data_IF_419669279035
#
_entry.id   IF_419669279035
#
_cell.length_a   1.000
_cell.length_b   1.000
_cell.length_c   1.000
_cell.angle_alpha   90.00
_cell.angle_beta   90.00
_cell.angle_gamma   90.00
#
_symmetry.space_group_name_H-M   'P 1'
#
loop_
_entity.id
_entity.type
_entity.pdbx_description
1 polymer ?
#
# COMPACT_ATOMS: atom_id res chain seq x y z
N UNK A 1 62.49 22.52 46.06
CA UNK A 1 61.71 21.48 45.02
C UNK A 1 60.36 22.35 44.51
N UNK A 2 60.21 22.94 43.51
CA UNK A 2 59.26 23.80 43.15
C UNK A 2 58.11 23.22 42.27
N UNK A 3 57.14 22.54 42.71
CA UNK A 3 56.19 21.68 41.61
C UNK A 3 55.13 22.53 40.39
N UNK A 4 56.05 22.59 39.74
CA UNK A 4 54.94 23.34 38.47
C UNK A 4 53.64 22.75 38.52
N UNK A 5 52.47 24.23 38.88
CA UNK A 5 51.00 23.01 38.49
C UNK A 5 50.54 24.00 37.31
N UNK A 6 50.96 22.86 36.01
CA UNK A 6 50.61 23.53 34.66
C UNK A 6 48.99 23.85 34.86
N UNK A 7 49.06 25.01 34.32
CA UNK A 7 47.12 25.68 33.84
C UNK A 7 47.21 24.92 32.37
N UNK A 8 46.15 24.48 33.07
CA UNK A 8 44.83 23.97 31.27
C UNK A 8 44.50 25.28 30.84
N UNK A 9 44.59 25.69 30.28
CA UNK A 9 43.43 26.98 29.47
C UNK A 9 42.25 26.23 28.41
N UNK A 10 41.24 26.55 29.53
CA UNK A 10 40.28 25.90 29.49
C UNK A 10 39.62 26.78 27.78
N UNK A 11 39.91 26.67 26.67
CA UNK A 11 39.20 27.33 25.81
C UNK A 11 37.80 27.07 25.61
N UNK A 12 36.61 27.80 26.10
CA UNK A 12 35.58 27.50 25.67
C UNK A 12 34.90 28.17 24.42
N UNK A 13 35.62 29.01 23.54
CA UNK A 13 34.78 28.94 22.16
C UNK A 13 35.18 27.86 21.26
N UNK A 14 36.12 27.09 21.44
CA UNK A 14 36.33 25.88 20.35
C UNK A 14 34.95 25.24 20.93
N UNK A 15 34.36 24.72 21.83
CA UNK A 15 32.97 23.84 22.01
C UNK A 15 31.49 24.61 21.38
N UNK A 16 31.72 26.18 20.98
CA UNK A 16 30.68 26.25 20.52
C UNK A 16 30.31 26.16 19.50
N UNK A 17 31.24 26.32 18.35
CA UNK A 17 31.00 26.16 17.42
C UNK A 17 30.89 24.66 17.00
N UNK A 18 31.63 23.51 17.49
CA UNK A 18 31.15 22.08 17.21
C UNK A 18 30.26 21.31 17.85
N UNK A 19 29.05 22.57 18.77
CA UNK A 19 27.99 22.08 19.22
C UNK A 19 26.92 22.76 18.25
N UNK A 20 26.90 23.98 17.44
CA UNK A 20 26.27 24.37 16.59
C UNK A 20 26.10 23.48 15.10
N UNK A 21 27.09 22.60 14.85
CA UNK A 21 27.35 21.42 13.58
C UNK A 21 26.37 20.85 13.93
N UNK A 22 26.90 20.04 14.78
CA UNK A 22 25.98 19.02 15.63
C UNK A 22 24.23 19.22 15.62
N UNK A 23 23.71 20.50 15.91
CA UNK A 23 22.37 20.75 16.18
C UNK A 23 22.02 21.21 14.77
N UNK A 24 23.03 21.60 14.14
CA UNK A 24 22.62 21.65 12.53
C UNK A 24 21.99 20.71 11.51
N UNK A 25 23.20 19.67 11.91
CA UNK A 25 23.18 18.10 11.10
C UNK A 25 21.82 17.45 11.38
N UNK A 26 21.65 17.51 12.80
CA UNK A 26 20.61 16.91 13.39
C UNK A 26 19.29 17.39 13.79
N UNK A 27 19.13 18.42 12.56
CA UNK A 27 17.62 19.46 12.74
C UNK A 27 17.61 19.44 10.68
N UNK A 28 18.79 18.86 10.40
CA UNK A 28 18.35 18.58 8.21
C UNK A 28 18.09 17.03 8.63
N UNK A 29 19.18 16.76 9.30
CA UNK A 29 18.30 14.75 9.52
C UNK A 29 17.42 14.80 9.31
N UNK A 30 16.70 15.38 10.98
CA UNK A 30 15.10 15.22 11.42
C UNK A 30 13.96 15.79 10.10
N UNK A 31 14.47 16.88 9.66
CA UNK A 31 13.73 17.30 8.18
C UNK A 31 13.57 16.44 7.13
N UNK A 32 14.49 15.88 6.75
CA UNK A 32 14.80 14.82 5.64
C UNK A 32 14.00 13.72 6.34
N UNK A 33 13.93 13.05 7.53
CA UNK A 33 13.32 12.50 7.91
C UNK A 33 11.37 12.20 8.05
N UNK A 34 11.55 13.47 7.97
CA UNK A 34 10.12 13.90 8.07
C UNK A 34 9.46 13.79 6.50
N UNK A 35 10.09 14.95 5.62
CA UNK A 35 9.93 15.24 4.29
C UNK A 35 9.80 13.33 3.25
N UNK A 36 10.50 12.45 3.73
CA UNK A 36 10.77 11.10 3.41
C UNK A 36 8.93 10.59 3.94
N UNK A 37 9.07 10.64 4.88
CA UNK A 37 8.08 10.22 5.63
C UNK A 37 6.16 10.60 5.11
N UNK A 38 6.20 11.58 4.96
CA UNK A 38 5.18 12.97 4.44
C UNK A 38 5.01 12.39 2.62
N UNK A 39 6.67 12.18 1.77
CA UNK A 39 6.40 12.17 0.67
C UNK A 39 5.86 10.87 0.37
N UNK A 40 6.11 9.70 1.09
CA UNK A 40 5.75 8.69 1.19
C UNK A 40 4.13 8.23 0.76
N UNK A 41 4.17 8.95 2.14
CA UNK A 41 2.74 8.78 2.66
C UNK A 41 1.54 9.48 1.28
N UNK A 42 2.02 10.44 0.74
CA UNK A 42 1.16 11.23 -0.15
C UNK A 42 1.32 10.39 -1.57
N UNK A 43 2.45 9.33 -1.80
CA UNK A 43 2.62 8.73 -3.24
C UNK A 43 1.66 7.35 -2.92
N UNK A 44 1.27 7.05 -1.43
CA UNK A 44 0.55 5.30 -1.36
C UNK A 44 -0.26 5.37 -1.81
N UNK A 45 -1.46 6.54 -2.31
CA UNK A 45 -2.90 6.58 -2.76
C UNK A 45 -3.72 6.04 -2.11
N UNK A 46 -4.93 6.78 -1.55
CA UNK A 46 -5.88 6.37 -0.47
C UNK A 46 -6.22 5.03 -1.38
N UNK A 47 -6.72 3.88 -0.41
CA UNK A 47 -7.00 2.38 -0.94
C UNK A 47 -8.22 2.67 -1.52
N UNK A 48 -8.88 3.61 -2.00
CA UNK A 48 -9.90 3.44 -3.19
C UNK A 48 -10.06 3.04 -4.04
N UNK A 49 -8.83 2.17 -5.06
CA UNK A 49 -9.06 1.21 -5.96
C UNK A 49 -9.52 -0.19 -5.36
N UNK A 50 -9.35 -0.38 -4.13
CA UNK A 50 -9.17 -1.57 -3.99
C UNK A 50 -10.79 -1.89 -2.97
N UNK A 51 -11.16 -0.72 -2.49
CA UNK A 51 -12.73 -0.58 -1.79
C UNK A 51 -13.83 -0.43 -3.00
N UNK A 52 -13.20 0.61 -4.13
CA UNK A 52 -14.34 0.33 -5.35
C UNK A 52 -14.71 -1.30 -5.91
N UNK A 53 -13.44 -2.04 -6.14
CA UNK A 53 -13.88 -3.11 -6.46
C UNK A 53 -13.99 -4.12 -5.50
N UNK A 54 -13.98 -3.99 -4.48
CA UNK A 54 -14.92 -4.58 -3.05
C UNK A 54 -16.33 -4.49 -3.61
N UNK A 55 -16.86 -3.20 -3.68
CA UNK A 55 -17.98 -2.78 -3.52
C UNK A 55 -18.73 -3.36 -4.98
N UNK A 56 -17.56 -3.12 -6.07
CA UNK A 56 -18.43 -4.29 -7.34
C UNK A 56 -18.36 -5.08 -7.38
N UNK A 57 -17.15 -5.93 -6.77
CA UNK A 57 -18.24 -6.99 -6.60
C UNK A 57 -18.96 -7.80 -6.09
N UNK A 58 -19.06 -6.68 -4.52
CA UNK A 58 -20.38 -7.10 -3.61
C UNK A 58 -21.76 -6.85 -4.45
N UNK A 59 -21.72 -5.84 -5.41
CA UNK A 59 -22.70 -5.23 -5.96
C UNK A 59 -23.29 -6.59 -7.21
N UNK A 60 -22.47 -6.96 -7.63
CA UNK A 60 -22.51 -7.92 -9.02
C UNK A 60 -23.00 -9.27 -8.51
N UNK A 61 -22.09 -9.63 -7.25
CA UNK A 61 -22.66 -10.69 -6.43
C UNK A 61 -24.06 -10.88 -6.00
N UNK A 62 -24.39 -9.66 -5.65
CA UNK A 62 -25.63 -9.19 -4.99
C UNK A 62 -26.84 -9.22 -6.21
N UNK A 63 -26.89 -8.86 -7.33
CA UNK A 63 -27.52 -8.91 -8.28
C UNK A 63 -27.52 -10.33 -9.29
N UNK A 64 -26.21 -11.00 -9.19
CA UNK A 64 -26.49 -12.21 -9.68
C UNK A 64 -27.19 -12.95 -8.61
N UNK A 65 -27.46 -12.72 -7.34
CA UNK A 65 -28.59 -13.65 -6.44
C UNK A 65 -30.00 -13.54 -6.86
N UNK A 66 -30.03 -12.13 -6.87
CA UNK A 66 -31.18 -11.49 -6.60
C UNK A 66 -32.08 -12.42 -8.53
N UNK A 67 -31.32 -11.80 -9.68
CA UNK A 67 -31.59 -12.22 -10.75
C UNK A 67 -31.80 -13.81 -11.43
N UNK A 68 -31.08 -14.36 -11.02
CA UNK A 68 -30.66 -15.86 -11.69
C UNK A 68 -30.95 -16.86 -10.07
N UNK A 69 -30.84 -16.30 -8.72
CA UNK A 69 -31.30 -16.99 -7.94
C UNK A 69 -29.95 -17.85 -7.76
N UNK A 70 -28.63 -17.75 -8.06
CA UNK A 70 -27.85 -18.45 -8.19
C UNK A 70 -26.44 -18.11 -6.96
N UNK A 71 -26.97 -19.08 -5.78
CA UNK A 71 -25.70 -19.10 -4.54
C UNK A 71 -25.16 -19.17 -4.69
N UNK A 72 -24.10 -19.75 -5.91
CA UNK A 72 -22.81 -19.91 -6.22
C UNK A 72 -22.25 -18.55 -6.65
N UNK A 73 -22.84 -17.72 -7.40
CA UNK A 73 -22.28 -16.39 -7.94
C UNK A 73 -22.11 -15.73 -6.58
N UNK A 74 -22.98 -15.71 -6.09
CA UNK A 74 -23.06 -14.64 -4.74
C UNK A 74 -22.10 -14.97 -3.83
N UNK A 75 -21.55 -16.26 -2.86
CA UNK A 75 -20.55 -16.72 -2.58
C UNK A 75 -19.31 -16.06 -2.96
N UNK A 76 -19.40 -16.80 -4.00
CA UNK A 76 -18.04 -16.49 -4.96
C UNK A 76 -17.79 -15.02 -5.04
N UNK A 77 -18.39 -13.74 -5.70
CA UNK A 77 -18.31 -12.19 -5.59
C UNK A 77 -18.00 -11.64 -4.37
N UNK A 78 -19.28 -11.93 -3.16
CA UNK A 78 -18.85 -11.58 -1.97
C UNK A 78 -17.48 -12.15 -1.40
N UNK A 79 -17.70 -13.38 -1.25
CA UNK A 79 -16.09 -13.18 -0.64
C UNK A 79 -14.72 -12.83 -1.37
N UNK A 80 -14.83 -12.29 -2.76
CA UNK A 80 -14.07 -11.48 -3.50
C UNK A 80 -13.72 -9.96 -2.76
N UNK A 81 -15.49 -9.79 -2.76
CA UNK A 81 -15.37 -7.97 -2.33
C UNK A 81 -14.88 -8.09 -0.65
N UNK A 82 -15.36 -9.14 0.13
CA UNK A 82 -14.47 -9.20 1.62
C UNK A 82 -13.21 -8.85 1.48
N UNK A 83 -12.47 -9.59 0.40
CA UNK A 83 -10.74 -9.84 0.21
C UNK A 83 -10.20 -8.23 -0.01
N UNK A 84 -11.02 -7.55 -0.73
CA UNK A 84 -10.22 -6.68 -1.54
C UNK A 84 -11.02 -5.57 -0.06
N UNK A 85 -11.89 -5.41 0.78
CA UNK A 85 -12.45 -4.74 2.21
C UNK A 85 -11.09 -5.11 3.10
N UNK A 86 -10.62 -6.31 3.22
CA UNK A 86 -9.71 -6.81 3.81
C UNK A 86 -8.57 -6.15 3.44
N UNK A 87 -8.27 -5.90 2.56
CA UNK A 87 -6.84 -5.42 1.66
C UNK A 87 -6.79 -4.05 1.68
N UNK A 88 -7.90 -3.23 1.87
CA UNK A 88 -8.38 -1.49 1.76
C UNK A 88 -8.20 -1.51 3.80
N UNK A 89 -8.63 -2.03 4.35
CA UNK A 89 -8.47 -1.57 5.80
C UNK A 89 -6.96 -1.70 6.36
N UNK A 90 -6.13 -2.90 5.37
CA UNK A 90 -4.83 -3.10 5.68
C UNK A 90 -4.16 -2.14 5.57
N UNK A 91 -4.19 -1.20 4.23
CA UNK A 91 -3.72 -0.26 3.50
C UNK A 91 -4.10 0.83 4.40
N UNK A 92 -5.34 1.05 4.71
CA UNK A 92 -5.68 2.09 5.87
C UNK A 92 -4.73 2.29 7.10
N UNK A 93 -4.72 1.20 7.76
CA UNK A 93 -4.06 1.21 9.12
C UNK A 93 -2.40 0.89 8.83
N UNK A 94 -1.95 1.45 7.53
CA UNK A 94 -0.74 1.74 7.54
C UNK A 94 0.39 0.37 7.15
N UNK A 95 -0.93 -0.91 6.91
CA UNK A 95 0.78 -2.09 6.77
C UNK A 95 0.02 -2.21 5.35
N UNK A 96 1.24 -1.86 4.54
CA UNK A 96 0.94 -1.39 2.93
C UNK A 96 1.25 -2.64 2.02
N UNK A 97 2.10 -3.49 2.73
CA UNK A 97 3.02 -4.86 2.31
C UNK A 97 2.09 -5.89 1.96
N UNK A 98 1.01 -5.84 3.44
CA UNK A 98 0.23 -7.11 3.73
C UNK A 98 -1.00 -6.35 2.91
N UNK A 99 -1.35 -5.36 2.89
CA UNK A 99 -2.88 -5.23 2.06
C UNK A 99 -2.53 -5.48 0.66
N UNK A 100 -1.43 -4.74 -0.20
CA UNK A 100 -1.58 -5.23 -1.11
C UNK A 100 -1.45 -6.74 -1.88
N UNK A 101 -0.34 -7.53 -0.88
CA UNK A 101 -0.45 -8.75 -1.15
C UNK A 101 -1.98 -9.39 -1.01
N UNK A 102 -2.39 -8.83 -0.09
CA UNK A 102 -4.06 -9.14 -0.17
C UNK A 102 -5.31 -9.17 -0.91
N UNK A 103 -4.86 -7.72 -1.46
CA UNK A 103 -5.21 -7.04 -3.01
C UNK A 103 -5.28 -8.06 -4.51
N UNK A 104 -3.90 -8.40 -4.37
CA UNK A 104 -3.92 -9.26 -5.26
C UNK A 104 -4.42 -10.75 -5.49
N UNK A 105 -4.63 -11.48 -4.32
CA UNK A 105 -5.16 -12.71 -4.13
C UNK A 105 -6.41 -12.73 -4.94
N UNK A 106 -7.73 -11.94 -4.71
CA UNK A 106 -8.59 -11.95 -5.51
C UNK A 106 -8.65 -11.54 -6.79
N UNK A 107 -7.62 -10.47 -7.17
CA UNK A 107 -7.71 -10.11 -8.37
C UNK A 107 -6.77 -11.53 -9.37
N UNK A 108 -6.05 -11.97 -8.70
CA UNK A 108 -5.39 -13.35 -10.21
C UNK A 108 -6.54 -14.21 -10.10
N UNK A 109 -7.17 -14.45 -8.94
CA UNK A 109 -8.54 -14.98 -8.66
C UNK A 109 -9.49 -15.11 -9.73
N UNK A 110 -10.24 -13.39 -9.77
CA UNK A 110 -11.05 -13.19 -11.25
C UNK A 110 -10.34 -13.43 -12.20
N UNK A 111 -9.14 -12.97 -12.57
CA UNK A 111 -8.32 -13.08 -13.76
C UNK A 111 -8.21 -14.74 -14.38
N UNK A 112 -8.03 -15.55 -13.53
CA UNK A 112 -7.90 -17.03 -13.57
C UNK A 112 -9.60 -17.66 -13.84
N UNK A 113 -10.47 -17.06 -13.44
CA UNK A 113 -11.77 -17.61 -13.54
C UNK A 113 -12.73 -17.03 -14.64
N UNK A 114 -12.36 -15.65 -14.70
CA UNK A 114 -13.09 -15.11 -16.07
C UNK A 114 -11.96 -14.61 -17.19
N UNK A 115 -10.48 -14.93 -17.32
CA UNK A 115 -9.47 -14.83 -18.46
C UNK A 115 -9.89 -16.31 -19.66
N UNK A 116 -10.02 -17.20 -19.26
CA UNK A 116 -10.35 -18.08 -19.95
C UNK A 116 -11.73 -18.25 -20.53
N UNK A 117 -12.85 -17.68 -19.88
CA UNK A 117 -14.25 -17.45 -20.63
C UNK A 117 -14.10 -16.38 -21.14
N UNK A 118 -13.57 -15.60 -21.33
CA UNK A 118 -13.28 -13.72 -21.84
C UNK A 118 -12.59 -14.55 -23.45
N UNK A 119 -12.09 -15.31 -23.62
CA UNK A 119 -11.02 -15.32 -24.69
C UNK A 119 -12.42 -16.64 -25.76
N UNK A 120 -12.98 -17.39 -24.78
CA UNK A 120 -13.80 -18.92 -25.20
C UNK A 120 -15.50 -18.45 -25.47
N UNK A 121 -15.99 -17.27 -24.77
CA UNK A 121 -16.89 -17.28 -24.45
C UNK A 121 -17.86 -16.00 -24.85
N UNK A 122 -18.59 -15.63 -25.50
CA UNK A 122 -19.02 -14.12 -25.95
C UNK A 122 -20.14 -13.28 -25.48
N UNK A 123 -19.58 -13.40 -23.85
CA UNK A 123 -20.26 -12.55 -22.85
C UNK A 123 -19.19 -11.18 -23.01
N UNK A 124 -19.89 -10.06 -23.27
CA UNK A 124 -19.27 -9.06 -22.69
C UNK A 124 -18.51 -8.91 -21.15
N UNK A 125 -19.49 -9.57 -20.18
CA UNK A 125 -18.99 -9.32 -18.73
C UNK A 125 -17.39 -10.39 -18.32
N UNK A 126 -17.33 -11.35 -19.10
CA UNK A 126 -15.93 -11.51 -18.56
C UNK A 126 -15.04 -11.25 -19.10
N UNK A 127 -14.64 -10.39 -20.26
CA UNK A 127 -13.53 -9.66 -20.48
C UNK A 127 -13.18 -8.63 -19.68
N UNK A 128 -14.84 -7.44 -19.36
CA UNK A 128 -14.93 -6.41 -18.08
C UNK A 128 -14.23 -6.84 -17.00
N UNK A 129 -14.38 -7.89 -16.47
CA UNK A 129 -13.65 -8.94 -15.39
C UNK A 129 -12.14 -9.31 -15.36
N UNK A 130 -12.27 -9.47 -16.59
CA UNK A 130 -10.59 -10.32 -16.55
C UNK A 130 -9.98 -8.68 -16.55
N UNK A 131 -10.19 -7.99 -17.79
CA UNK A 131 -9.89 -6.48 -17.56
C UNK A 131 -9.30 -5.80 -15.81
N UNK A 132 -10.65 -5.79 -15.29
CA UNK A 132 -10.00 -5.30 -14.01
C UNK A 132 -9.68 -6.05 -13.34
N UNK A 133 -9.45 -7.18 -13.16
CA UNK A 133 -8.68 -8.50 -12.44
C UNK A 133 -7.27 -8.37 -12.89
N UNK A 134 -6.92 -7.74 -14.50
CA UNK A 134 -5.35 -7.63 -15.00
C UNK A 134 -5.07 -5.87 -14.38
N UNK A 135 -5.66 -5.11 -14.16
CA UNK A 135 -5.26 -4.13 -13.95
C UNK A 135 -5.14 -3.83 -12.35
N UNK A 136 -5.80 -4.54 -11.48
CA UNK A 136 -5.88 -4.43 -10.24
C UNK A 136 -4.34 -5.27 -9.44
N UNK A 137 -4.14 -6.55 -10.37
CA UNK A 137 -3.03 -7.00 -10.20
C UNK A 137 -1.70 -6.53 -10.67
N UNK A 138 -1.73 -5.61 -11.80
CA UNK A 138 -0.76 -4.65 -12.44
C UNK A 138 -0.26 -3.64 -10.96
N UNK A 139 -1.93 -2.88 -10.47
CA UNK A 139 -1.62 -1.92 -9.73
C UNK A 139 -1.19 -2.49 -8.38
N UNK A 140 -1.69 -3.87 -8.01
CA UNK A 140 -1.52 -3.83 -6.32
C UNK A 140 -0.03 -4.57 -6.50
N UNK A 141 0.37 -5.21 -7.56
CA UNK A 141 2.11 -5.44 -7.54
C UNK A 141 2.64 -4.57 -7.42
N UNK A 142 2.70 -3.52 -8.41
CA UNK A 142 3.25 -2.50 -8.68
C UNK A 142 3.51 -1.77 -7.22
N UNK A 143 2.39 -1.64 -6.31
CA UNK A 143 2.67 -0.51 -5.42
C UNK A 143 2.97 -1.97 -4.54
N UNK A 144 3.34 -3.25 -4.27
CA UNK A 144 3.92 -4.49 -3.66
C UNK A 144 5.12 -3.79 -3.93
N UNK A 145 5.56 -4.02 -4.71
CA UNK A 145 7.24 -4.23 -5.53
C UNK A 145 7.79 -2.98 -4.90
N UNK A 146 7.42 -1.59 -5.29
CA UNK A 146 7.57 -0.28 -4.70
C UNK A 146 7.81 -0.40 -3.09
N UNK A 147 6.54 -0.74 -2.01
CA UNK A 147 6.65 -0.79 -0.84
C UNK A 147 7.76 -1.98 -0.08
N UNK A 148 8.25 -2.94 -1.12
CA UNK A 148 9.39 -3.53 -0.52
C UNK A 148 11.06 -3.19 -0.75
N UNK A 149 11.47 -2.27 -1.55
CA UNK A 149 12.05 -1.14 -1.52
C UNK A 149 12.49 -0.21 -0.82
#
# INVERSE_FOLDING_TARGET
>A
MYSSFGQTRFNPIGNYQNNKHLFIDNRYRTQKIYSMDKEDKSSQGLPIWNFALGGLCGAYGAFGYLKAKNKHIFVRFVSLGALYATSSVLLYSGHFSSGYATGIVPSVVMLGVAGPKAIFYAGWQAPVIAILGAMSTYHNGKKLYDSLE
#
